data_IF_579214443584
#
_entry.id   IF_579214443584
#
_cell.length_a   1.000
_cell.length_b   1.000
_cell.length_c   1.000
_cell.angle_alpha   90.00
_cell.angle_beta   90.00
_cell.angle_gamma   90.00
#
_symmetry.space_group_name_H-M   'P 1'
#
loop_
_entity.id
_entity.type
_entity.pdbx_description
1 polymer ?
#
# COMPACT_ATOMS: atom_id res chain seq x y z
N UNK A 1 5.07 14.20 0.09
CA UNK A 1 4.45 13.77 0.77
C UNK A 1 2.87 14.24 -0.31
N UNK A 2 1.92 13.24 -0.63
CA UNK A 2 0.89 13.83 -0.94
C UNK A 2 -0.10 14.77 -0.28
N UNK A 3 -0.50 15.16 -0.51
CA UNK A 3 -1.52 16.15 0.54
C UNK A 3 -3.00 15.95 0.04
N UNK A 4 -3.83 16.26 0.42
CA UNK A 4 -5.59 16.14 0.97
C UNK A 4 -6.00 16.37 -1.13
N UNK A 5 -5.35 17.30 -1.39
CA UNK A 5 -5.66 17.88 -2.43
C UNK A 5 -5.34 17.33 -3.89
N UNK A 6 -4.01 16.89 -3.34
CA UNK A 6 -3.21 15.95 -4.65
C UNK A 6 -4.24 14.78 -4.80
N UNK A 7 -4.58 14.11 -3.40
CA UNK A 7 -5.46 12.61 -3.53
C UNK A 7 -6.48 13.07 -4.19
N UNK A 8 -7.63 14.17 -3.49
CA UNK A 8 -8.55 14.50 -4.39
C UNK A 8 -8.41 14.36 -6.19
N UNK A 9 -7.84 15.10 -6.64
CA UNK A 9 -7.30 15.52 -7.62
C UNK A 9 -7.06 13.87 -8.41
N UNK A 10 -6.91 13.18 -7.84
CA UNK A 10 -6.13 12.23 -8.91
C UNK A 10 -7.30 11.30 -8.66
N UNK A 11 -7.79 11.27 -7.82
CA UNK A 11 -9.16 10.43 -7.85
C UNK A 11 -10.03 11.21 -8.50
N UNK A 12 -10.48 12.44 -8.92
CA UNK A 12 -11.40 13.27 -10.08
C UNK A 12 -10.78 12.08 -11.89
N UNK A 13 -9.53 12.35 -11.81
CA UNK A 13 -8.79 12.06 -13.10
C UNK A 13 -9.31 10.41 -13.05
N UNK A 14 -8.93 9.51 -12.20
CA UNK A 14 -9.38 8.05 -12.43
C UNK A 14 -10.54 7.83 -12.45
N UNK A 15 -11.38 8.86 -11.83
CA UNK A 15 -12.72 8.67 -12.23
C UNK A 15 -13.56 9.14 -13.12
N UNK A 16 -13.13 9.83 -13.72
CA UNK A 16 -13.48 10.34 -15.01
C UNK A 16 -12.65 9.65 -15.92
N UNK A 17 -11.78 8.91 -16.09
CA UNK A 17 -11.46 7.85 -17.11
C UNK A 17 -11.92 6.40 -17.23
N UNK A 18 -12.20 5.99 -15.73
CA UNK A 18 -13.21 4.83 -15.63
C UNK A 18 -14.49 4.80 -15.22
N UNK A 19 -15.47 6.21 -15.82
CA UNK A 19 -16.30 6.45 -15.33
C UNK A 19 -17.85 5.40 -15.70
N UNK A 20 -17.32 4.73 -16.65
CA UNK A 20 -17.66 3.37 -17.31
C UNK A 20 -17.71 2.51 -16.75
N UNK A 21 -17.03 2.15 -15.85
CA UNK A 21 -17.33 1.11 -14.41
C UNK A 21 -17.95 1.28 -13.42
N UNK A 22 -18.85 0.88 -12.98
CA UNK A 22 -19.95 1.52 -12.22
C UNK A 22 -19.31 0.84 -10.63
N UNK A 23 -17.92 0.67 -10.38
CA UNK A 23 -17.18 0.42 -9.38
C UNK A 23 -17.11 2.19 -8.20
N UNK A 24 -16.50 1.37 -7.82
CA UNK A 24 -15.42 2.70 -6.43
C UNK A 24 -14.14 2.90 -6.81
N UNK A 25 -13.71 4.35 -6.24
CA UNK A 25 -12.52 4.22 -6.04
C UNK A 25 -11.55 4.07 -4.94
N UNK A 26 -10.87 3.08 -4.52
CA UNK A 26 -10.27 2.73 -3.22
C UNK A 26 -9.15 3.73 -2.86
N UNK A 27 -9.04 4.24 -2.09
CA UNK A 27 -8.11 4.92 -1.97
C UNK A 27 -7.50 4.77 0.00
N UNK A 28 -6.52 3.73 -0.43
CA UNK A 28 -5.38 3.02 0.41
C UNK A 28 -4.83 4.27 1.05
N UNK A 29 -4.42 4.54 2.28
CA UNK A 29 -3.70 5.66 3.21
C UNK A 29 -2.90 4.57 4.34
N UNK A 30 -1.90 4.81 4.01
CA UNK A 30 -1.13 4.85 5.33
C UNK A 30 -0.93 5.74 6.69
N UNK A 31 -1.61 4.98 7.33
CA UNK A 31 -2.53 5.66 8.86
C UNK A 31 -1.64 5.52 10.10
N UNK A 32 -0.16 4.98 10.09
CA UNK A 32 0.90 4.46 10.89
C UNK A 32 1.35 6.24 11.27
N UNK A 33 0.89 6.31 12.63
CA UNK A 33 1.16 6.98 13.88
C UNK A 33 0.38 8.82 13.20
N UNK A 34 0.83 9.68 13.02
CA UNK A 34 0.45 10.82 12.76
C UNK A 34 -0.46 11.07 11.27
N UNK A 35 -0.98 9.62 11.31
CA UNK A 35 -1.50 9.76 9.47
C UNK A 35 -3.00 10.44 9.98
N UNK A 36 -3.31 10.46 11.02
CA UNK A 36 -5.29 10.09 10.83
C UNK A 36 -5.52 11.35 10.85
N UNK A 37 -4.56 12.77 10.35
CA UNK A 37 -5.29 13.90 10.18
C UNK A 37 -5.28 14.07 8.84
N UNK A 38 -4.95 13.22 7.70
CA UNK A 38 -5.24 13.16 6.49
C UNK A 38 -6.24 12.52 6.19
N UNK A 39 -6.44 10.93 6.93
CA UNK A 39 -7.42 10.00 6.92
C UNK A 39 -8.69 11.01 7.25
N UNK A 40 -9.12 11.80 8.32
CA UNK A 40 -10.10 12.23 8.90
C UNK A 40 -10.02 13.87 7.82
N UNK A 41 -9.29 14.66 7.47
CA UNK A 41 -9.72 15.41 6.34
C UNK A 41 -10.19 15.38 5.14
N UNK A 42 -9.75 13.60 4.67
CA UNK A 42 -10.06 13.40 3.37
C UNK A 42 -11.26 12.79 3.73
N UNK A 43 -12.05 12.11 4.56
CA UNK A 43 -13.38 11.75 5.15
C UNK A 43 -14.30 13.12 4.81
N UNK A 44 -13.74 14.15 5.68
CA UNK A 44 -14.24 15.28 5.84
C UNK A 44 -14.82 15.85 4.26
N UNK A 45 -13.41 16.34 3.05
CA UNK A 45 -13.94 16.58 2.12
C UNK A 45 -14.06 15.58 1.20
N UNK A 46 -14.45 14.44 1.37
CA UNK A 46 -15.27 13.01 0.77
C UNK A 46 -16.53 13.61 0.81
N UNK A 47 -17.34 14.47 1.92
CA UNK A 47 -18.92 14.85 2.16
C UNK A 47 -18.72 16.09 1.69
N UNK A 48 -18.00 17.11 1.72
CA UNK A 48 -18.41 18.10 1.33
C UNK A 48 -18.40 18.48 -0.30
N UNK A 49 -17.83 17.26 -0.49
CA UNK A 49 -17.75 17.60 -2.49
C UNK A 49 -18.12 16.34 -3.07
N UNK A 50 -19.26 16.17 -1.83
CA UNK A 50 -20.16 14.66 -2.33
C UNK A 50 -19.25 13.62 -3.28
N UNK A 51 -17.87 12.84 -2.80
CA UNK A 51 -17.24 12.00 -3.79
C UNK A 51 -17.33 11.06 -2.63
N UNK A 52 -19.09 10.63 -3.13
CA UNK A 52 -19.34 8.81 -3.00
C UNK A 52 -19.11 7.70 -3.13
N UNK A 53 -18.46 7.93 -4.74
CA UNK A 53 -16.98 6.75 -5.12
C UNK A 53 -16.10 6.54 -4.31
N UNK A 54 -15.53 7.49 -3.84
CA UNK A 54 -14.15 7.12 -2.96
C UNK A 54 -14.53 6.74 -1.71
N UNK A 55 -13.98 5.21 -1.69
CA UNK A 55 -14.02 4.53 -0.27
C UNK A 55 -12.55 4.77 0.29
N UNK A 56 -12.16 5.70 1.50
CA UNK A 56 -11.03 5.57 1.49
C UNK A 56 -11.20 4.84 2.84
N UNK A 57 -9.89 4.07 2.80
CA UNK A 57 -9.52 2.79 3.50
C UNK A 57 -7.95 3.34 4.37
N UNK A 58 -7.99 3.61 5.67
CA UNK A 58 -7.07 3.68 6.24
C UNK A 58 -6.16 2.15 6.90
N UNK A 59 -4.68 2.45 6.49
CA UNK A 59 -3.82 0.91 6.83
C UNK A 59 -2.84 1.05 7.97
N UNK A 60 -3.07 0.80 8.91
CA UNK A 60 -1.67 0.50 9.39
C UNK A 60 -0.74 -0.25 9.63
N UNK A 61 0.36 0.03 8.44
CA UNK A 61 1.34 -1.04 7.97
C UNK A 61 2.29 -1.50 9.06
N UNK A 62 2.12 -0.51 10.10
CA UNK A 62 3.80 -0.64 11.11
C UNK A 62 2.47 -2.04 12.27
N UNK A 63 1.29 -2.42 12.07
CA UNK A 63 0.41 -3.25 12.69
C UNK A 63 0.79 -4.77 12.49
N UNK A 64 0.55 -5.57 13.43
CA UNK A 64 0.53 -6.76 13.86
C UNK A 64 -0.32 -7.48 13.00
N UNK A 65 0.02 -8.21 11.92
CA UNK A 65 -1.54 -9.11 11.00
C UNK A 65 -2.05 -9.40 11.85
N UNK A 66 -3.38 -8.41 12.56
CA UNK A 66 -4.54 -9.18 13.46
C UNK A 66 -5.23 -10.59 12.31
N UNK A 67 -5.44 -11.75 13.37
CA UNK A 67 -5.90 -13.28 12.82
C UNK A 67 -7.83 -13.24 12.88
N UNK A 68 -8.54 -12.66 12.00
CA UNK A 68 -9.69 -12.73 11.92
C UNK A 68 -10.03 -13.39 11.14
N UNK A 69 -9.53 -14.02 10.11
CA UNK A 69 -10.12 -15.25 9.11
C UNK A 69 -8.74 -15.72 8.74
N UNK A 70 -8.86 -17.06 8.12
CA UNK A 70 -8.13 -17.79 7.87
C UNK A 70 -7.13 -18.00 7.01
N UNK A 71 -7.31 -16.96 6.11
CA UNK A 71 -5.75 -16.56 4.98
C UNK A 71 -5.12 -15.18 5.68
N UNK A 72 -5.92 -14.64 6.71
CA UNK A 72 -4.89 -13.64 7.40
C UNK A 72 -3.77 -14.06 8.76
N UNK A 73 -4.84 -15.56 9.01
CA UNK A 73 -4.11 -16.53 9.80
C UNK A 73 -2.63 -17.23 9.24
N UNK A 74 -2.71 -17.42 7.55
CA UNK A 74 -1.69 -17.98 7.30
C UNK A 74 -0.59 -16.84 6.67
N UNK A 75 -0.92 -15.58 6.57
CA UNK A 75 -0.43 -14.51 6.53
C UNK A 75 0.63 -14.36 7.48
N UNK A 76 -0.21 -14.27 9.06
CA UNK A 76 0.76 -14.08 10.13
C UNK A 76 1.40 -14.89 10.31
N UNK A 77 1.59 -16.34 9.67
CA UNK A 77 2.91 -17.19 10.35
C UNK A 77 3.59 -17.56 9.44
N UNK A 78 3.28 -16.77 8.21
CA UNK A 78 4.67 -16.32 6.88
C UNK A 78 5.53 -15.39 7.48
N UNK A 79 4.43 -14.29 7.32
CA UNK A 79 4.94 -12.78 6.96
C UNK A 79 5.28 -12.12 8.96
N UNK A 80 6.26 -11.24 9.08
CA UNK A 80 6.48 -10.37 9.89
C UNK A 80 5.38 -9.64 10.49
N UNK A 81 5.08 -8.67 9.70
CA UNK A 81 4.69 -7.52 9.69
C UNK A 81 4.13 -7.23 8.21
N UNK A 82 2.45 -6.12 8.10
CA UNK A 82 1.87 -6.19 7.39
C UNK A 82 2.33 -5.67 5.74
N UNK A 83 3.31 -4.65 6.19
CA UNK A 83 4.28 -4.35 5.45
C UNK A 83 4.87 -5.47 4.22
N UNK A 84 5.63 -6.60 5.17
CA UNK A 84 5.89 -7.88 4.55
C UNK A 84 5.13 -8.67 3.71
N UNK A 85 3.65 -8.80 4.53
CA UNK A 85 2.72 -9.40 3.11
C UNK A 85 2.16 -8.34 2.50
N UNK A 86 2.01 -7.01 2.66
CA UNK A 86 1.75 -6.24 1.25
C UNK A 86 2.44 -6.51 -0.13
N UNK A 87 4.33 -6.36 0.28
CA UNK A 87 5.05 -6.58 -0.83
C UNK A 87 4.89 -7.83 -1.25
N UNK A 88 5.12 -9.26 -0.57
CA UNK A 88 4.80 -10.34 -0.85
C UNK A 88 3.61 -10.56 -1.76
N UNK A 89 2.73 -10.30 -1.32
CA UNK A 89 1.03 -10.14 -2.22
C UNK A 89 1.47 -9.72 -3.79
N UNK A 90 2.32 -8.16 -3.68
CA UNK A 90 2.47 -7.41 -4.74
C UNK A 90 3.48 -8.27 -5.66
N UNK A 91 4.39 -8.95 -5.29
CA UNK A 91 5.33 -9.68 -5.33
C UNK A 91 4.67 -10.77 -6.58
N UNK A 92 3.93 -11.71 -5.97
CA UNK A 92 3.13 -12.62 -6.46
C UNK A 92 1.88 -12.33 -7.47
N UNK A 93 1.38 -11.15 -7.49
CA UNK A 93 0.58 -10.68 -9.06
C UNK A 93 1.22 -10.11 -9.72
N UNK A 94 2.52 -9.97 -9.46
CA UNK A 94 3.97 -9.42 -10.76
C UNK A 94 4.18 -11.18 -11.14
N UNK A 95 4.64 -11.81 -10.38
CA UNK A 95 4.95 -13.31 -10.93
C UNK A 95 3.91 -13.94 -11.35
N UNK A 96 2.46 -13.39 -11.42
CA UNK A 96 1.72 -14.54 -12.09
C UNK A 96 1.24 -13.50 -13.04
N UNK A 97 1.61 -12.91 -13.24
CA UNK A 97 1.26 -11.49 -14.72
C UNK A 97 -0.48 -11.72 -14.19
N UNK A 98 -0.92 -11.01 -13.02
CA UNK A 98 -1.74 -10.62 -12.69
C UNK A 98 -1.84 -9.13 -12.73
N UNK A 99 -0.99 -8.04 -12.79
CA UNK A 99 -0.87 -7.13 -12.76
C UNK A 99 0.55 -6.44 -13.92
N UNK A 100 -0.08 -5.38 -14.91
CA UNK A 100 1.03 -4.63 -15.34
C UNK A 100 1.09 -3.44 -14.59
N UNK A 101 2.44 -2.88 -14.62
CA UNK A 101 3.14 -1.78 -13.76
C UNK A 101 3.82 -0.98 -15.19
N UNK A 102 4.13 0.65 -15.11
CA UNK A 102 4.72 1.27 -15.95
C UNK A 102 5.67 0.88 -15.92
N UNK A 103 6.41 1.19 -16.95
CA UNK A 103 7.65 1.00 -17.34
C UNK A 103 8.53 2.60 -16.83
N UNK A 104 8.51 2.80 -15.17
CA UNK A 104 9.22 3.40 -14.51
C UNK A 104 10.54 2.93 -14.12
N UNK A 105 11.97 3.72 -14.32
CA UNK A 105 12.92 3.29 -13.94
C UNK A 105 13.08 3.18 -12.35
N UNK A 106 12.11 4.51 -11.72
CA UNK A 106 12.65 4.31 -10.38
C UNK A 106 11.82 3.61 -9.42
N UNK A 107 10.58 3.50 -9.70
CA UNK A 107 9.55 2.27 -9.73
C UNK A 107 10.32 1.16 -9.59
N UNK A 108 10.88 0.13 -10.66
CA UNK A 108 11.26 -0.57 -10.64
C UNK A 108 12.83 -1.00 -10.24
N UNK A 109 13.73 0.31 -9.89
CA UNK A 109 14.98 0.31 -9.13
C UNK A 109 14.49 0.04 -7.45
N UNK A 110 13.46 0.66 -6.86
CA UNK A 110 12.94 0.13 -5.75
C UNK A 110 12.22 -0.89 -5.84
N UNK A 111 11.43 -1.34 -6.23
CA UNK A 111 11.23 -3.20 -6.42
C UNK A 111 12.26 -4.48 -6.27
N UNK A 112 12.97 -3.91 -6.67
CA UNK A 112 14.64 -4.76 -7.12
C UNK A 112 15.19 -4.12 -6.22
N UNK A 113 15.33 -4.06 -5.85
CA UNK A 113 16.55 -3.19 -4.49
C UNK A 113 16.44 -3.73 -3.04
N UNK A 114 14.98 -3.72 -2.96
CA UNK A 114 14.85 -3.85 -1.95
C UNK A 114 14.74 -5.36 -0.86
N UNK A 115 15.29 -6.07 0.14
CA UNK A 115 16.13 -7.57 0.26
C UNK A 115 14.72 -7.90 1.34
N UNK A 116 14.95 -9.17 1.44
CA UNK A 116 13.83 -10.19 2.52
C UNK A 116 15.10 -10.59 3.37
N UNK A 117 14.70 -10.94 4.86
CA UNK A 117 15.46 -11.69 5.45
C UNK A 117 14.46 -12.52 5.93
N UNK A 118 14.98 -13.36 6.89
CA UNK A 118 14.47 -14.65 7.66
C UNK A 118 14.69 -14.72 9.15
N UNK A 119 13.43 -14.21 9.94
CA UNK A 119 13.24 -13.76 11.71
C UNK A 119 13.63 -15.15 11.71
N UNK A 120 13.98 -15.54 12.93
CA UNK A 120 14.85 -16.24 14.16
C UNK A 120 13.42 -17.47 14.30
N UNK A 121 11.70 -16.33 14.08
CA UNK A 121 10.71 -17.78 14.54
C UNK A 121 10.52 -18.12 12.98
N UNK A 122 11.82 -18.02 12.22
CA UNK A 122 11.00 -18.21 10.55
C UNK A 122 10.16 -17.99 9.62
N UNK A 123 9.97 -16.79 10.04
CA UNK A 123 9.12 -15.47 9.13
C UNK A 123 10.21 -14.42 8.33
N UNK A 124 9.53 -14.58 6.98
CA UNK A 124 9.47 -13.79 6.25
C UNK A 124 9.63 -12.42 6.96
N UNK A 125 10.44 -11.16 6.42
CA UNK A 125 10.37 -9.83 6.95
C UNK A 125 11.46 -9.25 5.44
N UNK A 126 10.92 -7.71 5.22
CA UNK A 126 11.69 -7.40 4.30
C UNK A 126 12.00 -6.07 5.04
N UNK A 127 13.12 -6.10 4.33
CA UNK A 127 14.43 -4.64 4.83
C UNK A 127 13.54 -3.62 5.36
N UNK A 128 14.11 -2.81 6.43
CA UNK A 128 13.39 -2.07 7.19
C UNK A 128 14.35 -0.89 6.28
N UNK A 129 13.26 0.42 5.88
CA UNK A 129 14.20 1.48 5.38
C UNK A 129 15.10 2.21 6.34
N UNK A 130 15.25 1.92 7.58
CA UNK A 130 16.58 2.16 7.74
C UNK A 130 17.73 1.40 7.56
N UNK A 131 17.37 -0.05 7.19
CA UNK A 131 18.75 -0.82 6.75
C UNK A 131 18.77 -0.29 5.16
N UNK A 132 17.71 -0.11 4.39
CA UNK A 132 18.08 0.24 3.03
C UNK A 132 19.06 1.39 3.16
N UNK A 133 18.91 2.98 4.04
CA UNK A 133 19.75 3.94 3.97
C UNK A 133 20.91 3.79 4.63
N UNK A 134 21.30 2.60 5.51
CA UNK A 134 22.37 1.99 5.93
C UNK A 134 23.14 1.71 4.44
N UNK A 135 22.63 0.81 3.76
CA UNK A 135 23.23 1.01 2.32
C UNK A 135 23.58 1.49 0.84
N UNK A 136 22.86 3.01 1.65
CA UNK A 136 23.30 4.08 0.50
C UNK A 136 22.02 4.22 -0.73
N UNK A 137 20.90 3.70 0.06
CA UNK A 137 19.29 3.54 -0.89
C UNK A 137 18.48 4.25 -0.30
N UNK A 138 17.73 5.15 -1.01
CA UNK A 138 16.53 5.98 -0.49
C UNK A 138 15.84 5.04 -0.25
N UNK A 139 14.47 5.66 0.15
CA UNK A 139 13.16 5.43 0.76
C UNK A 139 12.33 4.47 -0.37
N UNK A 140 12.05 3.22 -0.36
CA UNK A 140 11.26 2.93 -1.47
C UNK A 140 9.40 3.63 -1.58
N UNK A 141 9.36 4.55 -1.65
CA UNK A 141 8.10 4.92 -1.32
C UNK A 141 7.05 4.96 -2.30
N UNK A 142 7.57 4.76 -3.49
CA UNK A 142 6.75 4.81 -4.77
C UNK A 142 6.56 3.57 -4.65
N UNK A 143 6.98 2.11 -4.66
CA UNK A 143 6.88 0.92 -4.55
C UNK A 143 5.86 0.47 -3.23
N UNK A 144 6.15 0.77 -1.97
CA UNK A 144 5.52 0.96 -1.16
C UNK A 144 4.38 1.16 -1.06
N UNK A 145 4.06 2.80 -1.87
CA UNK A 145 2.64 3.09 -2.38
C UNK A 145 1.89 2.25 -3.28
N UNK A 146 2.59 1.49 -4.16
CA UNK A 146 1.80 0.77 -4.87
C UNK A 146 1.60 -1.01 -4.20
N UNK A 147 3.06 -1.10 -3.50
CA UNK A 147 2.02 -2.34 -2.55
C UNK A 147 1.30 -2.30 -1.65
N UNK A 148 0.89 -1.23 -0.90
CA UNK A 148 -0.59 -0.22 -0.35
C UNK A 148 -1.28 -0.26 -1.63
N UNK A 149 -1.37 0.04 -2.49
CA UNK A 149 -2.63 0.17 -3.43
C UNK A 149 -3.25 -1.09 -3.74
N UNK A 150 -2.20 -1.89 -4.26
CA UNK A 150 -2.62 -3.47 -4.72
C UNK A 150 -3.16 -4.62 -3.59
N UNK A 151 -2.89 -3.66 -2.05
CA UNK A 151 -3.69 -4.74 -1.02
C UNK A 151 -4.82 -4.31 -0.69
N UNK A 152 -5.46 -5.55 -1.12
CA UNK A 152 -7.27 -5.45 -1.12
C UNK A 152 -7.62 -6.04 0.56
N UNK A 153 -6.80 -6.19 1.52
CA UNK A 153 -7.09 -6.64 2.47
C UNK A 153 -7.47 -7.87 2.47
N UNK A 154 -7.67 -9.07 1.71
CA UNK A 154 -7.96 -10.40 1.39
C UNK A 154 -6.97 -11.14 2.70
#
# INVERSE_FOLDING_TARGET
MATVGDIVKEFKKIYREYSKYEGKVYVQIDDTGLGGGVTDRLKEVRKEQKLYKMQIIPINAAEKIETDTAAVKDAAEKYNNLTTAMWASMRDLLDNKQIVIEDDEQTIGQLSSRKYTMTSNGKLEIESKKEMKKRGLDSPDRADALALALYLGK
#
